data_IF_999726261172
#
_entry.id   IF_999726261172
#
_cell.length_a   1.000
_cell.length_b   1.000
_cell.length_c   1.000
_cell.angle_alpha   90.00
_cell.angle_beta   90.00
_cell.angle_gamma   90.00
#
_symmetry.space_group_name_H-M   'P 1'
#
loop_
_entity.id
_entity.type
_entity.pdbx_description
1 polymer ?
#
# COMPACT_ATOMS: atom_id res chain seq x y z
N UNK A 1 14.24 -8.15 19.04
CA UNK A 1 14.08 -8.80 17.37
C UNK A 1 12.93 -8.18 17.68
N UNK A 2 12.41 -7.50 16.42
CA UNK A 2 10.99 -6.75 15.64
C UNK A 2 10.07 -8.25 15.98
N UNK A 3 8.68 -7.88 16.68
CA UNK A 3 8.14 -8.43 17.29
C UNK A 3 7.30 -8.38 15.38
N UNK A 4 6.83 -9.90 15.62
CA UNK A 4 6.72 -10.58 14.06
C UNK A 4 4.88 -10.42 14.11
N UNK A 5 4.58 -10.26 12.94
CA UNK A 5 2.28 -10.46 12.78
C UNK A 5 2.47 -11.61 13.19
N UNK A 6 1.16 -11.31 13.69
CA UNK A 6 0.25 -12.72 14.25
C UNK A 6 -1.20 -13.09 13.15
N UNK A 7 -1.24 -14.22 12.74
CA UNK A 7 -2.13 -13.68 11.78
C UNK A 7 -2.95 -15.22 13.02
N UNK A 8 -4.61 -14.38 12.38
CA UNK A 8 -5.48 -15.91 12.46
C UNK A 8 -6.23 -15.62 11.53
N UNK A 9 -7.15 -16.81 11.64
CA UNK A 9 -8.49 -16.89 11.06
C UNK A 9 -9.60 -17.42 11.44
N UNK A 10 -10.93 -16.63 10.91
CA UNK A 10 -12.45 -16.69 11.62
C UNK A 10 -12.72 -18.03 10.84
N UNK A 11 -13.81 -18.48 11.56
CA UNK A 11 -14.42 -19.13 10.85
C UNK A 11 -15.21 -19.40 9.49
N UNK A 12 -15.56 -18.09 9.24
CA UNK A 12 -16.01 -17.48 8.30
C UNK A 12 -15.21 -17.29 7.05
N UNK A 13 -13.86 -17.44 7.04
CA UNK A 13 -12.66 -16.96 6.09
C UNK A 13 -12.10 -15.94 6.41
N UNK A 14 -12.74 -14.66 7.12
CA UNK A 14 -11.45 -13.90 7.68
C UNK A 14 -10.54 -13.88 8.17
N UNK A 15 -9.64 -12.92 7.90
CA UNK A 15 -8.51 -12.73 8.68
C UNK A 15 -7.93 -11.55 9.41
N UNK A 16 -7.40 -11.97 10.74
CA UNK A 16 -6.91 -10.84 11.41
C UNK A 16 -5.69 -10.60 11.47
N UNK A 17 -5.00 -9.82 11.32
CA UNK A 17 -3.36 -9.45 11.78
C UNK A 17 -3.21 -8.50 12.87
N UNK A 18 -2.67 -8.84 13.90
CA UNK A 18 -2.14 -8.03 15.11
C UNK A 18 -0.53 -7.59 14.65
N UNK A 19 -0.95 -6.20 14.75
CA UNK A 19 0.40 -5.77 13.87
C UNK A 19 1.17 -5.25 14.90
N UNK A 20 2.92 -5.40 15.40
CA UNK A 20 3.18 -4.47 16.40
C UNK A 20 3.38 -2.95 16.61
N UNK A 21 3.23 -2.44 15.46
CA UNK A 21 3.76 -1.34 15.15
C UNK A 21 2.62 0.00 14.86
N UNK A 22 2.19 1.42 14.64
CA UNK A 22 1.06 1.54 14.22
C UNK A 22 1.57 2.08 12.41
N UNK A 23 0.73 2.19 11.69
CA UNK A 23 0.64 2.33 10.81
C UNK A 23 2.42 3.74 9.56
N UNK A 24 2.20 4.53 10.78
CA UNK A 24 3.49 5.71 10.36
C UNK A 24 4.85 4.66 10.76
N UNK A 25 5.38 4.00 11.17
CA UNK A 25 5.50 2.74 11.68
C UNK A 25 6.16 1.77 10.76
N UNK A 26 5.33 1.84 9.75
CA UNK A 26 5.81 0.75 8.76
C UNK A 26 6.90 1.02 7.52
N UNK A 27 7.83 -0.02 7.74
CA UNK A 27 9.11 0.36 7.19
C UNK A 27 8.82 1.18 5.26
N UNK A 28 9.52 1.95 4.91
CA UNK A 28 9.72 1.55 3.31
C UNK A 28 9.96 0.71 2.75
N UNK A 29 9.45 0.53 1.05
CA UNK A 29 9.45 -0.67 0.58
C UNK A 29 10.56 -0.21 -0.90
N UNK A 30 10.80 -1.48 -1.12
CA UNK A 30 11.60 -1.22 -3.06
C UNK A 30 10.21 -0.71 -3.98
N UNK A 31 10.93 0.14 -4.47
CA UNK A 31 9.45 0.79 -5.31
C UNK A 31 9.50 -0.56 -7.17
N UNK A 32 10.31 -1.63 -6.85
CA UNK A 32 9.61 -2.78 -7.65
C UNK A 32 9.07 -3.61 -7.05
N UNK A 33 8.93 -3.58 -6.07
CA UNK A 33 7.68 -4.54 -5.26
C UNK A 33 6.55 -3.94 -5.32
N UNK A 34 6.50 -2.25 -5.10
CA UNK A 34 5.71 -1.66 -4.76
C UNK A 34 4.52 -1.50 -6.80
N UNK A 35 5.66 -1.83 -7.46
CA UNK A 35 5.10 -2.21 -9.11
C UNK A 35 4.55 -3.55 -9.27
N UNK A 36 5.25 -4.41 -8.46
CA UNK A 36 4.93 -5.88 -8.78
C UNK A 36 3.33 -6.23 -8.12
N UNK A 37 3.61 -5.57 -7.23
CA UNK A 37 1.96 -5.71 -6.49
C UNK A 37 1.36 -4.66 -7.03
N UNK A 38 1.30 -3.82 -7.92
CA UNK A 38 0.40 -3.32 -8.48
C UNK A 38 -0.46 -4.01 -9.70
N UNK A 39 0.78 -4.52 -10.55
CA UNK A 39 0.60 -5.32 -11.61
C UNK A 39 -0.28 -6.65 -11.07
N UNK A 40 0.08 -7.14 -10.15
CA UNK A 40 -0.36 -8.60 -9.55
C UNK A 40 -1.98 -8.14 -8.72
N UNK A 41 -1.97 -7.20 -8.04
CA UNK A 41 -3.51 -6.51 -8.11
C UNK A 41 -3.97 -6.43 -8.99
N UNK A 42 -3.66 -5.48 -10.49
CA UNK A 42 -4.57 -5.57 -11.83
C UNK A 42 -4.73 -6.91 -12.21
N UNK A 43 -4.14 -7.79 -12.45
CA UNK A 43 -4.05 -8.80 -13.26
C UNK A 43 -5.04 -9.69 -12.07
N UNK A 44 -5.47 -9.65 -10.86
CA UNK A 44 -6.43 -10.41 -10.68
C UNK A 44 -8.24 -9.46 -10.14
N UNK A 45 -8.05 -8.09 -10.14
CA UNK A 45 -8.83 -7.49 -10.71
C UNK A 45 -9.72 -7.81 -11.70
N UNK A 46 -9.05 -7.67 -12.88
CA UNK A 46 -9.35 -8.00 -14.04
C UNK A 46 -10.15 -9.77 -14.06
N UNK A 47 -9.20 -10.76 -12.88
CA UNK A 47 -10.09 -12.13 -13.47
C UNK A 47 -10.91 -11.82 -11.98
N UNK A 48 -11.40 -10.95 -11.86
CA UNK A 48 -12.38 -10.94 -10.45
C UNK A 48 -12.32 -11.70 -9.81
N UNK A 49 -11.22 -12.19 -9.27
CA UNK A 49 -10.74 -12.88 -7.88
C UNK A 49 -10.30 -12.18 -6.73
N UNK A 50 -11.77 -12.10 -6.09
CA UNK A 50 -11.88 -11.72 -4.66
C UNK A 50 -11.36 -12.15 -3.51
N UNK A 51 -10.89 -11.65 -2.77
CA UNK A 51 -10.21 -12.22 -1.39
C UNK A 51 -11.23 -11.93 -0.40
N UNK A 52 -11.27 -12.67 0.88
CA UNK A 52 -11.50 -12.60 2.33
C UNK A 52 -11.28 -11.11 2.76
N UNK A 53 -12.28 -10.66 3.68
CA UNK A 53 -12.02 -9.49 4.25
C UNK A 53 -11.04 -10.00 5.43
N UNK A 54 -10.16 -8.38 5.35
CA UNK A 54 -9.12 -8.71 6.22
C UNK A 54 -9.06 -7.44 7.20
N UNK A 55 -8.88 -7.63 8.65
CA UNK A 55 -8.96 -7.01 9.58
C UNK A 55 -7.18 -7.04 10.00
N UNK A 56 -7.09 -5.40 10.22
CA UNK A 56 -5.79 -5.23 10.62
C UNK A 56 -5.77 -4.45 11.93
N UNK A 57 -5.15 -5.08 12.92
CA UNK A 57 -5.25 -4.51 14.18
C UNK A 57 -3.63 -3.76 14.42
N UNK A 58 -3.38 -2.59 14.75
CA UNK A 58 -2.11 -1.60 14.26
C UNK A 58 -2.29 -1.77 16.13
N UNK A 59 -0.86 -1.78 16.73
CA UNK A 59 -0.99 -1.51 18.00
C UNK A 59 -0.42 0.13 18.07
N UNK A 60 -1.19 0.78 19.19
CA UNK A 60 -0.60 2.10 19.23
C UNK A 60 0.25 2.35 20.19
N UNK A 61 1.19 3.31 20.42
CA UNK A 61 2.04 3.72 21.51
C UNK A 61 1.61 3.33 23.01
N UNK A 62 0.10 3.88 23.28
CA UNK A 62 -0.84 3.77 24.51
C UNK A 62 -1.00 2.46 25.19
N UNK A 63 -0.31 1.31 24.04
CA UNK A 63 -1.49 -0.18 24.50
C UNK A 63 -2.25 -0.23 23.57
N UNK A 64 -3.63 0.63 23.01
CA UNK A 64 -4.55 0.67 22.15
C UNK A 64 -4.47 -0.03 20.87
N UNK A 65 -5.30 -0.79 20.52
CA UNK A 65 -5.25 -1.19 18.70
C UNK A 65 -6.25 -0.25 18.16
N UNK A 66 -5.40 0.42 17.15
CA UNK A 66 -6.59 0.89 16.34
C UNK A 66 -6.40 -0.49 15.03
N UNK A 67 -7.74 0.04 14.65
CA UNK A 67 -8.57 -1.03 13.87
C UNK A 67 -8.52 -0.29 12.00
N UNK A 68 -7.84 -0.87 11.42
CA UNK A 68 -8.34 -0.86 9.76
C UNK A 68 -8.96 -2.06 9.18
N UNK A 69 -10.52 -2.03 8.93
CA UNK A 69 -10.85 -3.32 8.14
C UNK A 69 -10.68 -2.93 5.98
N UNK A 70 -10.00 -3.81 5.71
CA UNK A 70 -10.17 -4.26 4.23
C UNK A 70 -11.55 -4.72 3.80
N UNK A 71 -12.75 -4.68 3.33
CA UNK A 71 -14.03 -5.41 3.14
C UNK A 71 -14.51 -5.44 2.19
N UNK A 72 -14.28 -3.94 1.51
CA UNK A 72 -14.61 -3.45 0.02
C UNK A 72 -14.04 -4.81 -0.74
N UNK A 73 -14.77 -4.94 -1.87
CA UNK A 73 -14.32 -6.17 -2.62
C UNK A 73 -12.95 -5.90 -3.39
N UNK A 74 -12.81 -4.31 -3.79
CA UNK A 74 -11.55 -3.89 -4.02
C UNK A 74 -10.08 -4.15 -3.43
N UNK A 75 -10.26 -3.60 -2.17
CA UNK A 75 -9.36 -3.42 -1.54
C UNK A 75 -9.02 -4.98 -0.46
N UNK A 76 -10.55 -6.16 -0.98
CA UNK A 76 -9.83 -7.41 -0.46
C UNK A 76 -9.29 -8.20 -1.67
N UNK A 77 -9.65 -7.70 -2.93
CA UNK A 77 -9.35 -8.39 -4.14
C UNK A 77 -7.62 -8.06 -3.85
N UNK A 78 -7.14 -6.91 -3.86
CA UNK A 78 -6.08 -6.54 -4.05
C UNK A 78 -4.95 -6.81 -3.12
N UNK A 79 -5.53 -6.55 -1.77
CA UNK A 79 -4.95 -7.16 -0.41
C UNK A 79 -4.61 -8.47 -0.60
N UNK A 80 -5.66 -9.72 -1.48
CA UNK A 80 -5.04 -11.37 -1.63
C UNK A 80 -4.19 -11.29 -2.79
N UNK A 81 -4.08 -10.58 -3.53
CA UNK A 81 -3.27 -10.79 -4.63
C UNK A 81 -1.50 -10.47 -3.94
N UNK A 82 -1.68 -9.24 -3.15
CA UNK A 82 -0.01 -8.79 -2.87
C UNK A 82 0.21 -9.76 -1.91
N UNK A 83 -0.76 -10.59 -0.86
CA UNK A 83 -0.38 -11.59 0.04
C UNK A 83 0.48 -12.65 -0.39
N UNK A 84 -0.23 -13.27 -1.59
CA UNK A 84 0.12 -14.33 -2.77
C UNK A 84 2.13 -13.79 -3.23
N UNK A 85 2.09 -12.79 -3.26
CA UNK A 85 3.63 -12.32 -3.83
C UNK A 85 4.23 -11.95 -2.95
N UNK A 86 3.86 -11.67 -1.89
CA UNK A 86 4.54 -10.43 -0.78
C UNK A 86 4.70 -11.02 0.66
N UNK A 87 3.97 -11.32 1.16
CA UNK A 87 3.06 -12.38 2.30
C UNK A 87 2.83 -11.33 3.30
N UNK A 88 1.58 -10.69 3.60
CA UNK A 88 1.02 -10.03 4.74
C UNK A 88 1.21 -10.39 5.69
N UNK A 89 1.65 -11.22 6.21
CA UNK A 89 2.13 -12.24 7.39
C UNK A 89 3.88 -11.33 8.04
N UNK A 90 4.29 -10.39 7.10
CA UNK A 90 5.32 -9.72 7.12
C UNK A 90 5.37 -8.26 7.36
N UNK A 91 6.59 -7.47 8.07
CA UNK A 91 5.98 -5.91 8.04
C UNK A 91 6.37 -5.47 6.39
N UNK A 92 7.05 -6.37 5.95
CA UNK A 92 7.28 -5.49 4.54
C UNK A 92 5.98 -6.09 3.43
N UNK A 93 5.66 -6.88 3.37
CA UNK A 93 4.58 -7.01 2.67
C UNK A 93 3.35 -6.39 3.17
N UNK A 94 2.71 -6.30 4.09
CA UNK A 94 1.66 -5.33 4.55
C UNK A 94 2.13 -3.84 4.31
N UNK A 95 3.41 -3.35 4.68
CA UNK A 95 4.00 -2.10 4.25
C UNK A 95 3.48 -1.75 2.15
N UNK A 96 4.08 -2.82 1.94
CA UNK A 96 3.60 -2.59 0.21
C UNK A 96 2.28 -2.82 -0.13
N UNK A 97 1.43 -3.73 0.71
CA UNK A 97 0.01 -3.30 0.77
C UNK A 97 -1.16 -2.23 0.90
N UNK A 98 -0.32 -1.61 2.03
CA UNK A 98 -0.98 -0.27 2.40
C UNK A 98 -0.68 0.90 1.66
N UNK A 99 0.79 0.72 1.18
CA UNK A 99 1.13 1.75 0.14
C UNK A 99 0.53 1.74 -0.89
N UNK A 100 0.21 0.60 -1.59
CA UNK A 100 -0.89 0.48 -2.73
C UNK A 100 -2.31 0.96 -2.63
N UNK A 101 -2.66 0.64 -1.28
CA UNK A 101 -3.96 0.97 -1.53
C UNK A 101 -4.33 2.39 -1.03
N UNK A 102 -3.41 3.19 -0.79
CA UNK A 102 -3.15 4.48 0.03
C UNK A 102 -2.54 5.46 -1.26
N UNK A 103 -2.00 4.68 -2.44
CA UNK A 103 -2.11 5.45 -3.55
C UNK A 103 -2.81 5.48 -4.48
N UNK A 104 -3.80 4.46 -4.38
CA UNK A 104 -4.91 4.67 -5.21
C UNK A 104 -5.41 5.71 -4.53
N UNK A 105 -5.77 5.56 -3.32
CA UNK A 105 -6.81 6.18 -2.73
C UNK A 105 -6.51 8.01 -2.90
N UNK A 106 -5.14 8.39 -2.68
CA UNK A 106 -4.55 9.43 -3.34
C UNK A 106 -5.09 10.35 -4.35
N UNK A 107 -4.81 8.94 -5.69
CA UNK A 107 -4.96 9.35 -7.04
C UNK A 107 -6.39 9.81 -7.61
N UNK A 108 -7.45 9.12 -6.57
CA UNK A 108 -8.69 9.37 -6.26
C UNK A 108 -9.46 11.08 -6.42
N UNK A 109 -8.38 11.32 -5.33
CA UNK A 109 -8.85 12.57 -4.52
C UNK A 109 -8.21 13.54 -5.07
N UNK A 110 -7.10 13.74 -5.37
CA UNK A 110 -5.64 14.40 -5.85
C UNK A 110 -5.88 14.48 -7.38
N UNK A 111 -6.34 15.88 -7.65
CA UNK A 111 -6.45 15.88 -9.29
C UNK A 111 -5.32 16.17 -9.40
N UNK A 112 -4.27 16.44 -9.51
CA UNK A 112 -3.03 17.33 -9.63
C UNK A 112 -1.84 16.25 -9.95
N UNK A 113 -2.40 15.40 -9.77
CA UNK A 113 -1.46 13.90 -9.98
C UNK A 113 -2.37 13.51 -11.37
N UNK A 114 -2.78 14.33 -12.26
CA UNK A 114 -3.18 13.86 -13.46
C UNK A 114 -1.99 14.11 -14.34
N UNK A 115 -1.58 12.98 -15.37
CA UNK A 115 -0.33 13.47 -15.41
C UNK A 115 1.08 12.80 -15.11
N UNK A 116 1.00 12.33 -13.64
CA UNK A 116 1.90 10.53 -13.45
C UNK A 116 1.12 9.46 -13.55
N UNK A 117 0.04 9.36 -13.95
CA UNK A 117 -0.47 7.90 -14.58
C UNK A 117 -0.95 8.53 -15.90
N UNK A 118 -0.60 7.03 -16.71
CA UNK A 118 -1.56 6.93 -18.28
C UNK A 118 -2.75 5.88 -18.25
N UNK A 119 -3.95 5.96 -19.04
CA UNK A 119 -4.57 4.85 -19.01
C UNK A 119 -4.49 4.40 -19.97
N UNK A 120 -4.36 3.02 -20.50
CA UNK A 120 -4.13 2.54 -21.27
C UNK A 120 -5.31 1.58 -22.00
N UNK A 121 -5.17 1.16 -22.83
CA UNK A 121 -6.34 -0.50 -23.16
C UNK A 121 -6.52 -1.50 -22.44
N UNK A 122 -4.84 -1.67 -21.66
CA UNK A 122 -5.04 -2.65 -21.00
C UNK A 122 -4.87 -2.24 -19.48
N UNK A 123 -5.54 -0.43 -19.16
CA UNK A 123 -5.33 -0.31 -17.58
C UNK A 123 -4.63 0.93 -17.29
N UNK A 124 -3.50 0.78 -16.31
CA UNK A 124 -3.28 2.76 -15.83
C UNK A 124 -1.70 1.86 -15.48
N UNK A 125 -0.94 2.74 -16.49
CA UNK A 125 0.59 2.86 -16.45
C UNK A 125 1.08 4.34 -15.46
N UNK A 126 1.56 3.66 -14.24
CA UNK A 126 1.72 4.82 -13.69
C UNK A 126 3.59 5.50 -13.62
N UNK A 127 3.88 6.09 -13.37
CA UNK A 127 4.87 7.60 -13.48
C UNK A 127 6.04 6.65 -12.65
N UNK A 128 7.17 6.08 -12.69
CA UNK A 128 8.52 5.49 -11.46
C UNK A 128 8.82 6.88 -10.63
N UNK A 129 8.37 8.02 -10.63
CA UNK A 129 8.70 8.92 -9.94
C UNK A 129 7.34 9.22 -8.97
N UNK A 130 5.96 8.45 -9.25
CA UNK A 130 5.10 8.38 -8.63
C UNK A 130 5.39 7.04 -7.86
N UNK A 131 5.49 6.61 -8.02
CA UNK A 131 5.98 4.62 -7.32
C UNK A 131 7.30 4.66 -6.43
N UNK A 132 8.22 5.61 -7.01
CA UNK A 132 9.11 5.93 -5.74
C UNK A 132 8.54 6.65 -4.76
N UNK A 133 7.66 8.27 -4.95
CA UNK A 133 7.61 8.27 -4.11
C UNK A 133 6.76 7.81 -2.73
N UNK A 134 5.89 6.56 -3.51
CA UNK A 134 4.65 6.07 -2.73
C UNK A 134 5.70 5.17 -1.75
N UNK A 135 6.36 4.41 -2.72
CA UNK A 135 7.33 3.03 -1.51
C UNK A 135 8.52 3.81 -0.48
N UNK A 136 8.66 5.23 -0.59
CA UNK A 136 9.22 5.77 0.55
C UNK A 136 8.87 6.52 1.65
N UNK A 137 7.66 6.82 1.11
CA UNK A 137 6.58 8.28 1.88
C UNK A 137 6.11 6.95 3.15
N UNK A 138 6.24 7.72 4.47
CA UNK A 138 5.53 7.48 5.43
C UNK A 138 3.74 7.60 5.16
N UNK A 139 3.25 6.54 5.76
CA UNK A 139 1.80 6.48 5.95
C UNK A 139 1.41 7.37 6.87
N UNK A 140 0.23 8.37 7.17
CA UNK A 140 -0.56 8.55 8.29
C UNK A 140 -0.93 7.58 8.92
N UNK A 141 -1.34 7.84 10.36
CA UNK A 141 -2.34 7.32 11.35
C UNK A 141 -3.74 6.39 10.67
N UNK A 142 -3.83 7.13 9.49
CA UNK A 142 -5.38 6.41 8.83
C UNK A 142 -4.30 5.59 7.87
N UNK A 143 -3.57 5.17 7.49
CA UNK A 143 -2.83 4.37 6.50
C UNK A 143 -2.74 4.96 4.95
N UNK A 144 -2.76 6.69 4.87
CA UNK A 144 -2.58 7.05 3.89
C UNK A 144 -1.93 7.78 3.72
N UNK A 145 -1.47 8.47 2.27
CA UNK A 145 -0.49 9.49 2.30
C UNK A 145 -1.22 11.08 2.17
N UNK A 146 -0.27 11.71 3.00
CA UNK A 146 -0.27 13.03 3.07
C UNK A 146 -0.22 13.77 1.84
N UNK A 147 -0.98 14.43 1.45
CA UNK A 147 -0.74 14.95 -0.25
C UNK A 147 -0.21 15.98 -0.06
N UNK A 148 0.02 16.95 0.32
CA UNK A 148 0.97 17.62 0.31
C UNK A 148 2.20 17.56 0.61
N UNK A 149 2.62 16.56 1.55
CA UNK A 149 4.34 16.11 1.39
C UNK A 149 4.40 15.26 0.20
N UNK A 150 3.43 14.58 -0.16
CA UNK A 150 3.33 14.10 -1.46
C UNK A 150 3.74 14.78 -2.88
N UNK A 151 2.99 15.75 -3.00
CA UNK A 151 3.36 17.16 -3.69
C UNK A 151 4.45 17.61 -3.86
N UNK A 152 5.17 17.89 -2.69
CA UNK A 152 6.58 18.50 -2.42
C UNK A 152 7.61 17.78 -2.54
N UNK A 153 7.23 16.07 -2.31
CA UNK A 153 8.24 15.29 -2.68
C UNK A 153 8.29 15.00 -4.36
N UNK A 154 7.30 14.70 -4.70
CA UNK A 154 7.15 15.48 -6.18
C UNK A 154 7.30 16.48 -6.93
N UNK A 155 7.25 17.60 -6.68
CA UNK A 155 8.15 18.65 -7.20
C UNK A 155 9.61 18.89 -7.26
N UNK A 156 10.45 18.57 -6.34
CA UNK A 156 11.61 17.99 -6.53
C UNK A 156 11.99 18.13 -7.32
N UNK A 157 13.26 18.77 -8.34
CA UNK A 157 13.81 18.85 -9.38
C UNK A 157 14.88 17.00 -8.61
N UNK A 158 14.50 16.28 -10.07
CA UNK A 158 15.38 15.13 -9.86
C UNK A 158 16.57 15.66 -10.00
N UNK A 159 17.85 15.42 -8.97
CA UNK A 159 19.20 15.85 -9.15
C UNK A 159 19.91 15.12 -10.85
N UNK A 160 20.41 16.37 -11.74
CA UNK A 160 20.77 15.78 -12.94
C UNK A 160 22.20 15.49 -12.51
N UNK A 161 22.31 13.97 -12.21
CA UNK A 161 23.70 13.11 -12.36
C UNK A 161 24.19 13.44 -13.38
N UNK A 162 24.77 14.82 -13.61
CA UNK A 162 25.89 15.06 -14.58
C UNK A 162 27.12 15.45 -13.76
N UNK A 163 28.17 14.77 -12.92
CA UNK A 163 29.41 15.27 -12.31
C UNK A 163 30.35 15.52 -13.55
N UNK A 164 31.58 16.44 -13.63
CA UNK A 164 32.24 16.68 -14.86
C UNK A 164 33.43 15.90 -15.29
#
# INVERSE_FOLDING_TARGET
MPTPIRVARAPDGALTYAIPCPPEALPPVAPRDLEAAWEAARAAATAERWGPPRRLLFRRADGQAQELLLADADAACWAEAVDAGHDLGTLSGLATCLRLLALIEVMTRARWLAGLYRLTPTGMDLDPALLRAAAAMPLDAAARFDETALRRLLSRPIPSGVSP
#
